data_IF_019363007608
#
_entry.id   IF_019363007608
#
_cell.length_a   1.000
_cell.length_b   1.000
_cell.length_c   1.000
_cell.angle_alpha   90.00
_cell.angle_beta   90.00
_cell.angle_gamma   90.00
#
_symmetry.space_group_name_H-M   'P 1'
#
loop_
_entity.id
_entity.type
_entity.pdbx_description
1 polymer ?
#
# COMPACT_ATOMS: atom_id res chain seq x y z
N UNK A 1 -47.13 48.03 -69.83
CA UNK A 1 -47.52 47.18 -68.93
C UNK A 1 -47.36 45.66 -69.42
N UNK A 2 -46.63 45.29 -68.52
CA UNK A 2 -45.68 43.69 -68.79
C UNK A 2 -46.82 42.51 -69.42
N UNK A 3 -46.51 41.43 -70.20
CA UNK A 3 -46.53 39.89 -69.93
C UNK A 3 -46.42 39.55 -71.23
N UNK A 4 -45.27 38.83 -70.92
CA UNK A 4 -44.86 37.26 -70.89
C UNK A 4 -45.14 36.60 -72.64
N UNK A 5 -44.36 36.36 -73.14
CA UNK A 5 -44.77 34.91 -74.51
C UNK A 5 -43.08 34.32 -74.14
N UNK A 6 -43.17 33.32 -73.38
CA UNK A 6 -41.85 32.23 -73.51
C UNK A 6 -42.28 31.19 -74.39
N UNK A 7 -41.72 30.66 -75.27
CA UNK A 7 -41.44 29.29 -75.96
C UNK A 7 -40.27 29.11 -76.75
N UNK A 8 -39.76 28.00 -77.00
CA UNK A 8 -38.70 27.39 -76.82
C UNK A 8 -37.59 26.69 -77.69
N UNK A 9 -36.59 25.89 -76.45
CA UNK A 9 -35.99 24.86 -77.70
C UNK A 9 -34.36 25.48 -78.16
N UNK A 10 -33.41 24.46 -77.44
CA UNK A 10 -32.39 24.05 -77.96
C UNK A 10 -31.20 24.26 -78.76
N UNK A 11 -30.21 24.04 -77.83
CA UNK A 11 -28.55 24.18 -78.39
C UNK A 11 -27.83 24.11 -77.87
N UNK A 12 -27.20 22.45 -77.25
CA UNK A 12 -25.56 22.34 -77.12
C UNK A 12 -24.80 23.57 -78.05
N UNK A 13 -23.30 23.21 -77.39
CA UNK A 13 -22.80 22.89 -78.00
C UNK A 13 -21.73 22.03 -76.75
N UNK A 14 -20.96 20.77 -76.79
CA UNK A 14 -19.50 20.28 -76.46
C UNK A 14 -18.59 21.58 -76.19
N UNK A 15 -18.23 21.59 -74.92
CA UNK A 15 -16.75 21.28 -74.95
C UNK A 15 -16.15 19.89 -73.86
N UNK A 16 -15.30 19.67 -74.41
CA UNK A 16 -14.30 18.85 -74.26
C UNK A 16 -13.74 19.47 -72.78
N UNK A 17 -14.22 18.66 -71.75
CA UNK A 17 -12.69 18.88 -70.48
C UNK A 17 -12.59 17.96 -69.60
N UNK A 18 -11.86 16.58 -69.82
CA UNK A 18 -10.97 15.84 -68.81
C UNK A 18 -11.52 15.79 -67.73
N UNK A 19 -12.43 14.86 -67.74
CA UNK A 19 -12.88 14.47 -66.25
C UNK A 19 -11.77 13.47 -66.21
N UNK A 20 -10.83 13.73 -65.10
CA UNK A 20 -9.70 12.34 -64.24
C UNK A 20 -10.76 11.28 -63.69
N UNK A 21 -10.40 9.74 -64.95
CA UNK A 21 -10.50 8.46 -64.53
C UNK A 21 -10.12 8.55 -63.11
N UNK A 22 -10.85 7.66 -62.27
CA UNK A 22 -10.40 7.80 -60.69
C UNK A 22 -9.05 6.86 -60.41
N UNK A 23 -8.36 7.52 -59.76
CA UNK A 23 -7.58 6.19 -58.28
C UNK A 23 -8.04 7.08 -57.33
N UNK A 24 -9.16 6.70 -56.44
CA UNK A 24 -9.19 7.15 -55.13
C UNK A 24 -8.49 5.73 -54.70
N UNK A 25 -6.71 6.19 -54.53
CA UNK A 25 -6.45 5.31 -53.82
C UNK A 25 -6.43 5.62 -52.05
N UNK A 26 -7.12 4.77 -51.73
CA UNK A 26 -7.69 4.52 -50.10
C UNK A 26 -6.09 4.49 -49.78
N UNK A 27 -5.80 5.26 -48.75
CA UNK A 27 -4.92 4.99 -47.92
C UNK A 27 -5.47 3.69 -46.79
N UNK A 28 -5.33 2.58 -47.35
CA UNK A 28 -5.28 1.38 -46.45
C UNK A 28 -4.38 1.77 -45.11
N UNK A 29 -5.39 2.00 -44.01
CA UNK A 29 -4.91 1.56 -42.79
C UNK A 29 -4.62 0.30 -42.88
N UNK A 30 -3.51 -0.28 -43.31
CA UNK A 30 -2.80 -1.34 -43.19
C UNK A 30 -2.62 -1.51 -41.04
N UNK A 31 -3.68 -2.14 -40.76
CA UNK A 31 -3.16 -2.53 -39.40
C UNK A 31 -2.57 -3.51 -39.48
N UNK A 32 -1.34 -3.01 -38.87
CA UNK A 32 -0.48 -4.14 -38.64
C UNK A 32 -0.99 -4.67 -37.51
N UNK A 33 -1.27 -5.79 -37.64
CA UNK A 33 -1.42 -6.99 -36.65
C UNK A 33 -0.35 -7.22 -35.71
N UNK A 34 0.20 -6.52 -35.10
CA UNK A 34 1.10 -7.19 -33.92
C UNK A 34 0.00 -8.37 -33.50
N UNK A 35 0.54 -9.55 -33.95
CA UNK A 35 0.23 -10.54 -32.69
C UNK A 35 1.41 -10.85 -32.20
N UNK A 36 0.99 -9.82 -30.88
CA UNK A 36 1.66 -9.90 -29.71
C UNK A 36 1.58 -11.63 -29.00
N UNK A 37 2.61 -11.97 -29.31
CA UNK A 37 2.62 -13.76 -28.28
C UNK A 37 2.73 -13.63 -26.96
N UNK A 38 1.79 -14.26 -26.66
CA UNK A 38 1.30 -14.45 -25.21
C UNK A 38 2.28 -14.00 -24.09
N UNK A 39 2.84 -12.76 -23.75
CA UNK A 39 3.35 -12.63 -22.31
C UNK A 39 2.94 -13.38 -21.47
N UNK A 40 4.17 -14.60 -21.26
CA UNK A 40 4.07 -15.46 -19.97
C UNK A 40 4.24 -14.38 -18.66
N UNK A 41 3.01 -14.62 -18.01
CA UNK A 41 2.72 -13.41 -16.14
C UNK A 41 4.11 -13.44 -15.59
N UNK A 42 4.70 -11.94 -16.31
CA UNK A 42 5.99 -11.68 -15.96
C UNK A 42 5.63 -10.75 -14.90
N UNK A 43 5.43 -10.15 -14.10
CA UNK A 43 6.12 -9.09 -13.26
C UNK A 43 5.51 -7.84 -13.55
N UNK A 44 4.29 -6.91 -12.74
CA UNK A 44 3.82 -6.11 -12.44
C UNK A 44 2.52 -5.75 -13.59
N UNK A 45 1.06 -5.78 -12.70
CA UNK A 45 0.92 -4.52 -12.41
C UNK A 45 0.17 -4.48 -10.77
N UNK A 46 0.55 -5.80 -10.37
CA UNK A 46 -0.07 -5.40 -8.53
C UNK A 46 0.46 -5.38 -7.58
N UNK A 47 2.04 -5.23 -8.00
CA UNK A 47 2.95 -4.63 -7.14
C UNK A 47 2.40 -2.87 -6.46
N UNK A 48 2.08 -2.45 -7.38
CA UNK A 48 1.57 -0.87 -7.30
C UNK A 48 0.52 -0.71 -5.88
N UNK A 49 -0.79 -1.26 -5.80
CA UNK A 49 -1.81 -1.63 -4.68
C UNK A 49 -1.26 -2.20 -3.11
N UNK A 50 -0.38 -2.93 -3.06
CA UNK A 50 -0.17 -3.38 -1.99
C UNK A 50 0.28 -2.62 -0.68
N UNK A 51 0.14 -2.96 0.41
CA UNK A 51 0.06 -2.23 1.51
C UNK A 51 0.82 -3.01 2.53
N UNK A 52 1.50 -2.75 3.62
CA UNK A 52 1.45 -3.46 4.71
C UNK A 52 1.11 -2.63 5.73
N UNK A 53 0.24 -4.28 6.49
CA UNK A 53 -0.08 -3.05 8.02
C UNK A 53 1.22 -3.60 8.87
N UNK A 54 1.91 -2.81 9.97
CA UNK A 54 3.09 -2.90 10.72
C UNK A 54 2.61 -2.40 12.15
N UNK A 55 3.10 -3.36 12.99
CA UNK A 55 3.84 -2.94 14.39
C UNK A 55 4.98 -1.60 14.04
N UNK A 56 5.22 -1.74 15.34
CA UNK A 56 6.48 -0.98 15.27
C UNK A 56 7.74 -1.20 14.40
N UNK A 57 8.35 -3.01 15.01
CA UNK A 57 9.40 -3.26 14.69
C UNK A 57 8.67 -4.57 13.47
N UNK A 58 7.76 -4.75 13.63
CA UNK A 58 7.24 -6.07 12.51
C UNK A 58 5.88 -5.83 11.57
N UNK A 59 6.35 -6.70 10.69
CA UNK A 59 5.46 -6.73 9.60
C UNK A 59 4.10 -7.67 10.36
N UNK A 60 2.75 -7.26 10.46
CA UNK A 60 1.44 -7.72 11.14
C UNK A 60 0.34 -8.04 10.00
N UNK A 61 0.74 -7.34 9.02
CA UNK A 61 -0.93 -8.09 7.96
C UNK A 61 -0.07 -7.56 6.84
N UNK A 62 -0.71 -8.15 5.60
CA UNK A 62 -0.97 -7.62 4.34
C UNK A 62 -2.18 -6.98 4.08
N UNK A 63 -2.32 -5.40 3.50
CA UNK A 63 -3.21 -4.65 2.71
C UNK A 63 -3.49 -4.38 1.40
N UNK A 64 -4.45 -3.79 0.81
CA UNK A 64 -4.53 -3.35 0.06
C UNK A 64 -5.00 -2.03 -0.64
N UNK A 65 -4.32 -1.12 -1.34
CA UNK A 65 -4.75 0.34 -1.14
C UNK A 65 -5.41 0.61 -2.20
N UNK A 66 -7.09 1.11 -1.36
CA UNK A 66 -8.46 1.01 -2.53
C UNK A 66 -8.77 3.11 -2.41
N UNK A 67 -7.77 3.85 -2.10
CA UNK A 67 -8.21 4.95 -2.05
C UNK A 67 -7.28 5.95 -1.90
N UNK A 68 -7.13 7.34 -2.01
CA UNK A 68 -5.84 8.02 -1.79
C UNK A 68 -5.31 8.02 -0.26
N UNK A 69 -6.37 7.80 0.92
CA UNK A 69 -5.33 7.61 1.91
C UNK A 69 -6.39 5.88 3.25
N UNK A 70 -6.74 5.03 1.43
CA UNK A 70 -7.35 4.14 2.21
C UNK A 70 -6.74 2.93 1.75
N UNK A 71 -6.68 1.95 2.81
CA UNK A 71 -6.40 0.15 2.48
C UNK A 71 -7.34 -0.40 3.23
N UNK A 72 -7.47 -1.11 2.31
CA UNK A 72 -8.06 -2.99 2.80
C UNK A 72 -7.40 -3.74 3.80
N UNK A 73 -7.97 -4.02 4.86
CA UNK A 73 -7.42 -5.37 5.39
C UNK A 73 -8.27 -6.26 6.41
N UNK A 74 -7.77 -7.21 7.34
CA UNK A 74 -8.48 -7.89 8.13
C UNK A 74 -8.92 -7.27 9.34
N UNK A 75 -10.06 -7.29 10.20
CA UNK A 75 -10.00 -6.44 11.20
C UNK A 75 -9.07 -6.58 12.23
N UNK A 76 -8.50 -7.86 12.60
CA UNK A 76 -7.98 -8.41 14.03
C UNK A 76 -6.24 -7.99 13.52
N UNK A 77 -5.92 -7.51 12.19
CA UNK A 77 -4.92 -6.67 11.59
C UNK A 77 -4.34 -5.28 12.52
N UNK A 78 -5.70 -4.55 12.98
CA UNK A 78 -5.91 -3.03 13.29
C UNK A 78 -6.23 -3.12 14.77
N UNK A 79 -7.80 -3.93 14.76
CA UNK A 79 -8.19 -3.60 16.01
C UNK A 79 -8.27 -4.67 16.72
N UNK A 80 -8.18 -4.17 18.04
CA UNK A 80 -8.13 -5.18 19.69
C UNK A 80 -9.13 -6.14 19.87
N UNK A 81 -9.47 -7.34 19.52
CA UNK A 81 -10.80 -7.73 19.56
C UNK A 81 -11.52 -7.75 21.02
N UNK A 82 -10.58 -7.61 22.22
CA UNK A 82 -10.79 -7.54 23.73
C UNK A 82 -11.15 -6.27 23.98
N UNK A 83 -11.20 -5.31 23.36
CA UNK A 83 -11.23 -3.71 23.58
C UNK A 83 -11.71 -3.29 22.43
N UNK A 84 -12.00 -3.32 21.55
CA UNK A 84 -12.64 -3.15 20.10
C UNK A 84 -11.96 -1.90 19.71
N UNK A 85 -10.88 -1.68 20.19
CA UNK A 85 -10.06 -0.03 19.99
C UNK A 85 -9.21 -0.43 19.42
N UNK A 86 -8.72 0.57 18.34
CA UNK A 86 -7.46 0.48 17.41
C UNK A 86 -6.51 0.74 18.00
N UNK A 87 -5.45 -0.72 17.54
CA UNK A 87 -4.20 -1.00 18.04
C UNK A 87 -3.02 0.11 17.74
N UNK A 88 -2.64 1.22 19.06
CA UNK A 88 -2.25 1.98 18.95
C UNK A 88 -0.87 2.33 17.98
N UNK A 89 -0.26 0.91 18.31
CA UNK A 89 1.02 0.82 17.29
C UNK A 89 1.24 0.73 16.22
N UNK A 90 -0.32 0.54 15.36
CA UNK A 90 -0.32 0.11 14.01
C UNK A 90 -0.45 1.33 13.06
N UNK A 91 0.71 0.79 11.95
CA UNK A 91 0.84 1.70 11.11
C UNK A 91 0.18 0.91 9.59
N UNK A 92 0.70 1.87 8.46
CA UNK A 92 0.21 1.59 6.95
C UNK A 92 1.20 1.67 6.08
N UNK A 93 2.23 0.76 5.06
CA UNK A 93 2.78 0.89 4.79
C UNK A 93 2.63 0.80 3.07
N UNK A 94 2.43 1.96 2.34
CA UNK A 94 1.81 1.52 0.90
C UNK A 94 3.33 0.83 0.35
N UNK A 95 3.09 0.12 -0.84
CA UNK A 95 3.83 -0.03 -2.23
C UNK A 95 5.13 -0.48 -1.58
N UNK A 96 5.72 -1.22 -0.85
CA UNK A 96 6.67 -1.69 -0.31
C UNK A 96 7.19 -2.90 -1.06
N UNK A 97 8.33 -3.00 -1.32
CA UNK A 97 9.14 -4.41 -2.13
C UNK A 97 10.21 -4.38 -0.51
N UNK A 98 9.92 -4.99 0.03
CA UNK A 98 11.16 -5.42 1.40
C UNK A 98 12.06 -6.51 1.00
N UNK A 99 12.35 -6.58 -0.63
CA UNK A 99 13.69 -7.27 -1.25
C UNK A 99 14.28 -7.52 -0.29
N UNK A 100 15.10 -6.18 0.03
CA UNK A 100 16.35 -5.89 0.82
C UNK A 100 16.21 -5.61 2.22
N UNK A 101 15.22 -5.82 3.14
CA UNK A 101 14.42 -5.67 4.62
C UNK A 101 14.71 -4.34 4.75
N UNK A 102 14.18 -3.50 3.53
CA UNK A 102 14.26 -1.99 3.41
C UNK A 102 12.64 -1.42 4.02
N UNK A 103 12.22 -1.14 5.29
CA UNK A 103 11.36 -0.01 5.66
C UNK A 103 11.58 1.39 4.67
N UNK A 104 10.58 1.53 3.76
CA UNK A 104 10.60 2.77 3.79
C UNK A 104 10.34 4.26 4.28
N UNK A 105 10.67 4.91 4.20
CA UNK A 105 10.16 6.48 4.95
C UNK A 105 8.41 6.96 4.47
N UNK A 106 7.82 5.70 3.92
CA UNK A 106 6.11 5.85 3.74
C UNK A 106 5.63 5.43 5.09
N UNK A 107 5.55 5.61 5.64
CA UNK A 107 5.12 5.15 7.03
C UNK A 107 3.83 6.42 7.24
N UNK A 108 2.58 5.24 7.21
CA UNK A 108 1.45 6.22 7.36
C UNK A 108 1.07 6.14 8.93
N UNK A 109 0.27 6.94 9.67
CA UNK A 109 -0.39 6.82 11.07
C UNK A 109 -1.42 6.65 10.57
N UNK A 110 -2.64 5.17 11.53
CA UNK A 110 -3.92 5.35 11.51
C UNK A 110 -4.19 6.19 12.27
N UNK A 111 -5.44 7.06 11.44
CA UNK A 111 -6.36 7.52 11.91
C UNK A 111 -7.51 6.80 12.13
N UNK A 112 -8.20 6.28 11.19
CA UNK A 112 -9.23 6.11 11.62
C UNK A 112 -9.64 4.75 11.08
N UNK A 113 -10.42 3.60 11.77
CA UNK A 113 -10.39 1.78 11.00
C UNK A 113 -12.25 1.82 10.95
N UNK A 114 -12.57 2.23 9.65
CA UNK A 114 -14.54 1.73 9.50
C UNK A 114 -14.26 0.21 8.95
N UNK A 115 -14.92 -0.78 10.45
CA UNK A 115 -15.11 -2.21 10.47
C UNK A 115 -16.91 -2.07 10.62
N UNK A 116 -17.44 -3.18 9.35
CA UNK A 116 -19.23 -3.42 9.35
C UNK A 116 -19.58 -3.24 10.54
N UNK A 117 -20.93 -2.92 10.77
CA UNK A 117 -21.73 -3.00 12.03
C UNK A 117 -22.40 -3.92 11.71
N UNK A 118 -23.06 -4.38 12.99
CA UNK A 118 -24.14 -5.78 13.38
C UNK A 118 -25.34 -5.12 12.64
N UNK A 119 -25.59 -6.52 11.70
CA UNK A 119 -26.79 -6.09 10.90
C UNK A 119 -26.68 -5.35 9.46
N UNK A 120 -25.11 -5.23 8.75
CA UNK A 120 -25.16 -4.78 8.02
C UNK A 120 -25.10 -5.99 6.44
N UNK A 121 -25.59 -5.09 5.23
CA UNK A 121 -26.55 -6.59 4.54
C UNK A 121 -24.77 -7.19 3.92
N UNK A 122 -23.93 -7.73 4.28
CA UNK A 122 -22.51 -8.28 3.94
C UNK A 122 -22.80 -9.90 4.58
N UNK A 123 -23.46 -9.97 4.87
CA UNK A 123 -23.50 -11.80 5.61
C UNK A 123 -23.14 -11.38 6.94
N UNK A 124 -23.25 -12.25 7.87
CA UNK A 124 -22.85 -12.44 9.30
C UNK A 124 -21.36 -12.93 9.25
N UNK A 125 -20.34 -11.93 9.51
CA UNK A 125 -19.25 -12.79 10.25
C UNK A 125 -19.37 -12.79 11.65
N UNK A 126 -20.00 -13.17 12.20
CA UNK A 126 -20.43 -13.59 13.67
C UNK A 126 -19.57 -13.26 14.77
N UNK A 127 -17.93 -13.67 14.19
CA UNK A 127 -16.63 -13.37 14.84
C UNK A 127 -15.82 -12.43 14.42
N UNK A 128 -15.46 -11.84 14.77
CA UNK A 128 -14.57 -10.90 14.62
C UNK A 128 -13.26 -11.11 13.80
N UNK A 129 -12.84 -12.26 13.93
CA UNK A 129 -11.64 -12.79 12.96
C UNK A 129 -12.46 -12.84 11.49
N UNK A 130 -13.79 -12.84 11.40
CA UNK A 130 -14.38 -12.81 9.94
C UNK A 130 -13.79 -11.63 9.38
N UNK A 131 -13.87 -10.33 10.47
CA UNK A 131 -14.45 -9.07 9.85
C UNK A 131 -13.33 -8.61 8.59
N UNK A 132 -13.81 -7.95 7.80
CA UNK A 132 -12.80 -6.64 7.28
C UNK A 132 -12.50 -5.86 7.96
N UNK A 133 -11.79 -4.82 7.92
CA UNK A 133 -11.23 -3.47 7.77
C UNK A 133 -11.02 -2.36 6.81
N UNK A 134 -11.34 -1.07 6.43
CA UNK A 134 -10.83 0.20 6.00
C UNK A 134 -10.64 0.93 6.86
N UNK A 135 -9.20 0.94 6.88
CA UNK A 135 -8.41 2.16 7.29
C UNK A 135 -7.83 3.27 6.75
N UNK A 136 -8.05 4.27 7.21
CA UNK A 136 -7.71 5.37 7.04
C UNK A 136 -6.69 5.94 7.59
N UNK A 137 -5.72 5.93 6.91
CA UNK A 137 -4.70 7.06 7.35
C UNK A 137 -4.21 8.17 6.94
N UNK A 138 -3.77 8.85 8.45
CA UNK A 138 -2.93 10.38 8.21
C UNK A 138 -1.66 10.35 7.87
N UNK A 139 -1.50 11.96 6.91
CA UNK A 139 -0.22 12.02 6.77
C UNK A 139 0.04 13.08 7.46
N UNK A 140 1.59 13.16 8.68
CA UNK A 140 1.67 14.28 9.32
C UNK A 140 2.55 14.96 9.22
N UNK A 141 3.38 15.07 7.83
CA UNK A 141 3.92 15.89 6.97
C UNK A 141 3.27 15.67 5.65
N UNK A 142 3.50 16.89 4.84
CA UNK A 142 2.85 17.04 3.71
C UNK A 142 3.55 15.59 2.27
N UNK A 143 3.60 14.77 2.94
CA UNK A 143 3.74 13.52 2.27
C UNK A 143 2.40 13.48 1.08
N UNK A 144 2.68 12.92 0.14
CA UNK A 144 1.80 13.30 -1.31
C UNK A 144 1.06 12.02 -1.00
N UNK A 145 -0.55 11.86 -1.05
CA UNK A 145 -1.76 10.65 -1.13
C UNK A 145 -1.47 9.57 -1.36
N UNK A 146 -1.38 8.54 -1.15
CA UNK A 146 -1.40 7.03 -1.86
C UNK A 146 -1.51 6.87 -2.94
N UNK A 147 -2.45 7.82 -3.58
CA UNK A 147 -2.70 7.99 -5.47
C UNK A 147 -1.52 8.59 -5.94
N UNK A 148 -0.69 9.40 -5.60
CA UNK A 148 0.73 9.47 -6.14
C UNK A 148 1.90 9.06 -6.20
N UNK A 149 1.77 8.31 -5.10
CA UNK A 149 2.83 7.46 -4.84
C UNK A 149 2.41 5.44 -5.60
N UNK A 150 1.36 5.08 -5.35
CA UNK A 150 0.57 3.83 -5.65
C UNK A 150 -0.72 3.84 -6.63
N UNK A 151 -0.81 3.27 -7.25
CA UNK A 151 -2.46 3.26 -8.15
C UNK A 151 -3.56 2.64 -6.60
N UNK A 152 -4.84 2.71 -7.23
CA UNK A 152 -5.64 2.37 -6.21
C UNK A 152 -6.39 1.11 -6.97
N UNK A 153 -6.64 -0.35 -6.21
CA UNK A 153 -7.31 -1.32 -6.30
C UNK A 153 -8.76 -1.10 -6.68
N UNK A 154 -9.06 -1.97 -7.72
CA UNK A 154 -10.58 -1.85 -8.15
C UNK A 154 -11.30 -2.89 -7.61
N UNK A 155 -12.40 -2.69 -7.40
CA UNK A 155 -13.03 -4.45 -7.28
C UNK A 155 -13.82 -4.82 -8.03
N UNK A 156 -13.64 -6.00 -7.93
CA UNK A 156 -14.73 -6.84 -9.14
C UNK A 156 -16.20 -6.51 -9.01
N UNK A 157 -17.16 -6.27 -10.04
CA UNK A 157 -18.64 -6.16 -9.82
C UNK A 157 -19.22 -6.63 -10.46
N UNK A 158 -18.68 -7.78 -11.32
CA UNK A 158 -19.45 -8.92 -11.71
C UNK A 158 -20.33 -9.86 -10.62
N UNK A 159 -21.75 -9.30 -11.32
CA UNK A 159 -22.26 -10.67 -10.32
C UNK A 159 -22.36 -12.01 -11.05
N UNK A 160 -22.19 -12.51 -9.75
CA UNK A 160 -21.40 -14.11 -9.49
C UNK A 160 -22.37 -14.83 -10.24
N UNK A 161 -21.91 -14.96 -11.72
CA UNK A 161 -22.22 -16.19 -12.57
C UNK A 161 -20.94 -16.59 -13.49
N UNK A 162 -20.07 -17.57 -12.62
CA UNK A 162 -19.90 -18.25 -14.09
C UNK A 162 -18.01 -18.43 -14.25
N UNK A 163 -17.02 -16.91 -13.26
CA UNK A 163 -16.02 -16.97 -14.00
C UNK A 163 -15.17 -17.67 -13.31
N UNK A 164 -14.29 -18.61 -13.68
CA UNK A 164 -13.41 -19.76 -13.15
C UNK A 164 -12.15 -18.89 -13.27
N UNK A 165 -12.07 -17.51 -13.05
CA UNK A 165 -10.99 -16.67 -13.34
C UNK A 165 -10.33 -17.45 -12.26
N UNK A 166 -8.37 -17.62 -12.45
CA UNK A 166 -7.55 -18.22 -11.15
C UNK A 166 -7.75 -16.83 -10.24
N UNK A 167 -8.04 -17.45 -9.23
CA UNK A 167 -7.75 -16.28 -7.78
C UNK A 167 -6.21 -17.00 -7.64
N UNK A 168 -5.89 -15.28 -7.55
CA UNK A 168 -4.14 -14.93 -7.03
C UNK A 168 -4.55 -13.95 -5.63
N UNK A 169 -3.64 -14.31 -4.80
CA UNK A 169 -3.03 -13.62 -3.23
C UNK A 169 -1.61 -13.48 -3.38
N UNK A 170 -1.62 -11.86 -3.56
CA UNK A 170 -0.50 -11.54 -3.36
C UNK A 170 0.11 -11.04 -1.82
N UNK A 171 1.21 -11.18 -1.57
CA UNK A 171 0.87 -11.32 0.47
C UNK A 171 2.22 -10.94 0.85
N UNK A 172 2.85 -10.32 1.94
CA UNK A 172 4.18 -10.36 2.68
C UNK A 172 4.25 -11.22 3.39
N UNK A 173 5.14 -11.81 3.25
CA UNK A 173 5.13 -13.37 4.57
C UNK A 173 6.34 -12.80 5.80
N UNK A 174 5.96 -12.48 7.15
CA UNK A 174 6.18 -12.30 8.19
C UNK A 174 8.02 -12.70 8.16
N UNK A 175 7.80 -14.28 7.85
CA UNK A 175 9.24 -15.16 8.13
C UNK A 175 10.26 -15.15 7.44
N UNK A 176 10.12 -14.11 6.41
CA UNK A 176 10.98 -13.53 5.39
C UNK A 176 11.43 -12.31 5.36
N UNK A 177 11.10 -11.63 6.59
CA UNK A 177 11.02 -10.26 6.73
C UNK A 177 10.30 -9.45 6.24
N UNK A 178 9.16 -10.16 5.69
CA UNK A 178 7.87 -9.53 5.07
C UNK A 178 8.38 -8.82 3.07
N UNK A 179 8.91 -10.47 2.58
CA UNK A 179 9.37 -10.34 1.08
C UNK A 179 7.64 -10.84 0.73
N UNK A 180 7.35 -9.77 -0.56
CA UNK A 180 6.02 -9.74 -1.08
C UNK A 180 6.09 -11.54 -1.90
N UNK A 181 5.07 -12.35 -1.54
CA UNK A 181 4.70 -13.56 -2.50
C UNK A 181 3.45 -13.68 -2.99
N UNK A 182 3.44 -14.25 -3.96
CA UNK A 182 2.20 -14.93 -4.87
C UNK A 182 2.01 -16.35 -4.22
N UNK A 183 0.49 -16.66 -4.04
CA UNK A 183 0.20 -17.90 -4.31
C UNK A 183 -1.34 -17.81 -4.93
N UNK A 184 -1.46 -19.34 -6.00
CA UNK A 184 -2.45 -19.36 -6.74
C UNK A 184 -3.89 -20.01 -5.71
N UNK A 185 -3.89 -19.41 -4.38
CA UNK A 185 -4.92 -20.37 -3.68
C UNK A 185 -6.08 -20.47 -4.62
N UNK A 186 -7.10 -21.53 -4.54
CA UNK A 186 -8.37 -21.86 -4.56
C UNK A 186 -9.39 -21.77 -4.40
N UNK A 187 -10.37 -20.76 -4.08
CA UNK A 187 -11.91 -21.12 -3.59
C UNK A 187 -12.39 -22.80 -3.68
N UNK A 188 -12.52 -22.97 -2.50
CA UNK A 188 -13.69 -24.15 -2.44
C UNK A 188 -15.29 -24.11 -2.84
N UNK A 189 -15.49 -23.16 -1.79
CA UNK A 189 -16.89 -22.79 -1.97
C UNK A 189 -16.87 -21.32 -1.20
N UNK A 190 -18.02 -20.83 -1.82
CA UNK A 190 -18.51 -19.39 -0.82
C UNK A 190 -19.47 -20.34 0.11
N UNK A 191 -19.44 -20.33 1.87
CA UNK A 191 -20.37 -20.61 2.55
C UNK A 191 -21.13 -19.81 3.04
N UNK A 192 -22.35 -19.72 3.79
CA UNK A 192 -23.23 -18.88 3.85
C UNK A 192 -22.95 -17.65 4.93
N UNK A 193 -22.89 -16.43 4.56
CA UNK A 193 -22.12 -15.53 5.33
C UNK A 193 -20.87 -14.76 4.83
N UNK A 194 -21.03 -14.74 3.48
CA UNK A 194 -20.06 -14.66 2.63
C UNK A 194 -18.20 -15.38 3.22
N UNK A 195 -17.96 -16.37 3.46
CA UNK A 195 -16.70 -16.80 3.88
C UNK A 195 -16.46 -17.60 2.88
N UNK A 196 -15.33 -17.57 2.32
CA UNK A 196 -14.85 -18.59 1.15
C UNK A 196 -14.06 -19.07 1.77
N UNK A 197 -14.10 -21.28 1.65
CA UNK A 197 -13.17 -21.80 2.01
C UNK A 197 -12.41 -21.93 1.06
N UNK A 198 -10.96 -22.10 1.27
CA UNK A 198 -9.67 -22.15 0.70
C UNK A 198 -8.95 -23.23 0.77
N UNK A 199 -8.23 -23.75 -0.55
CA UNK A 199 -7.49 -25.01 -0.17
C UNK A 199 -6.11 -24.81 0.38
N UNK A 200 -5.72 -23.89 0.85
CA UNK A 200 -4.42 -23.02 1.01
C UNK A 200 -4.25 -22.50 2.81
N UNK A 201 -3.37 -22.96 3.21
CA UNK A 201 -2.77 -22.33 4.39
C UNK A 201 -1.57 -21.36 4.11
N UNK A 202 -2.05 -19.80 4.27
CA UNK A 202 -1.21 -19.01 3.86
C UNK A 202 0.17 -18.37 5.02
N UNK A 203 0.76 -18.22 5.24
CA UNK A 203 1.54 -18.07 6.26
C UNK A 203 1.31 -16.79 7.27
N UNK A 204 2.13 -16.62 8.48
CA UNK A 204 1.76 -15.40 9.36
C UNK A 204 2.57 -13.88 8.29
N UNK A 205 1.85 -12.81 7.99
CA UNK A 205 1.51 -12.36 7.47
C UNK A 205 0.24 -11.64 6.57
N UNK A 206 -0.14 -12.92 5.85
CA UNK A 206 -1.27 -12.91 4.64
C UNK A 206 -2.02 -12.56 4.77
N UNK A 207 -2.27 -12.28 6.36
CA UNK A 207 -3.89 -12.32 6.51
C UNK A 207 -4.20 -10.40 6.24
N UNK A 208 -5.49 -10.14 5.65
CA UNK A 208 -5.79 -8.91 4.69
C UNK A 208 -5.32 -8.91 3.70
N UNK A 209 -4.59 -9.70 3.08
CA UNK A 209 -4.01 -9.54 1.61
C UNK A 209 -5.70 -10.03 0.74
N UNK A 210 -5.12 -9.05 -0.85
CA UNK A 210 -6.62 -8.98 -1.39
C UNK A 210 -6.39 -10.80 -1.95
N UNK A 211 -7.90 -10.87 -2.35
CA UNK A 211 -8.30 -11.95 -3.34
C UNK A 211 -8.65 -11.43 -4.71
N UNK A 212 -7.72 -11.79 -5.47
CA UNK A 212 -7.84 -11.36 -6.49
C UNK A 212 -8.41 -11.98 -7.78
N UNK A 213 -9.07 -11.87 -8.68
CA UNK A 213 -9.16 -12.39 -10.42
C UNK A 213 -8.84 -11.10 -11.21
N UNK A 214 -8.50 -11.53 -12.38
CA UNK A 214 -8.17 -10.31 -13.46
C UNK A 214 -9.33 -8.85 -13.45
N UNK A 215 -10.68 -9.08 -12.79
CA UNK A 215 -11.22 -7.86 -13.36
C UNK A 215 -11.22 -6.74 -11.57
N UNK A 216 -10.51 -7.41 -10.67
CA UNK A 216 -10.40 -6.53 -9.60
C UNK A 216 -10.25 -7.70 -7.94
N UNK A 217 -10.23 -7.01 -7.17
CA UNK A 217 -10.65 -7.75 -5.92
C UNK A 217 -11.93 -8.35 -5.66
N UNK A 218 -11.96 -9.52 -5.11
CA UNK A 218 -13.26 -10.17 -5.18
C UNK A 218 -13.75 -10.70 -3.58
N UNK A 219 -12.54 -10.67 -3.12
CA UNK A 219 -12.36 -11.08 -1.41
C UNK A 219 -11.11 -10.72 -0.97
N UNK A 220 -11.04 -10.78 0.54
CA UNK A 220 -10.14 -10.74 1.37
C UNK A 220 -9.50 -12.00 2.02
N UNK A 221 -8.18 -12.28 2.50
CA UNK A 221 -7.61 -13.27 2.74
C UNK A 221 -7.82 -13.33 4.52
N UNK A 222 -8.09 -13.75 5.46
CA UNK A 222 -8.21 -13.83 6.21
C UNK A 222 -7.26 -14.41 7.10
N UNK A 223 -7.35 -15.86 7.39
CA UNK A 223 -6.77 -16.69 7.80
C UNK A 223 -5.97 -17.82 7.54
N UNK A 224 -5.69 -19.13 7.92
CA UNK A 224 -5.41 -20.46 7.41
C UNK A 224 -6.44 -20.94 6.60
N UNK A 225 -7.05 -21.22 5.71
CA UNK A 225 -7.67 -22.02 5.13
C UNK A 225 -9.23 -21.15 4.97
N UNK A 226 -8.96 -19.73 4.82
CA UNK A 226 -10.59 -19.00 5.02
C UNK A 226 -9.90 -17.44 3.99
N UNK A 227 -10.67 -16.98 3.16
CA UNK A 227 -11.10 -15.98 3.13
C UNK A 227 -12.63 -15.32 3.41
N UNK A 228 -12.58 -14.09 2.75
CA UNK A 228 -13.91 -13.70 2.86
C UNK A 228 -14.67 -12.89 1.82
N UNK A 229 -15.51 -13.61 0.73
CA UNK A 229 -16.25 -12.56 -0.20
C UNK A 229 -16.47 -11.36 -0.08
N UNK A 230 -16.32 -10.15 -1.01
CA UNK A 230 -16.88 -8.78 -1.13
C UNK A 230 -17.95 -8.67 -2.17
N UNK A 231 -19.30 -8.92 -1.26
CA UNK A 231 -20.25 -8.62 -2.54
C UNK A 231 -20.18 -7.36 -3.07
N UNK A 232 -20.99 -6.67 -4.30
CA UNK A 232 -21.62 -5.57 -4.79
C UNK A 232 -22.32 -4.82 -3.65
N UNK A 233 -23.27 -4.73 -2.40
CA UNK A 233 -23.51 -3.97 -1.24
C UNK A 233 -22.44 -3.54 -0.73
N UNK A 234 -21.73 -4.53 -0.45
CA UNK A 234 -20.45 -4.17 0.37
C UNK A 234 -19.28 -3.14 -0.39
N UNK A 235 -19.24 -3.65 -1.31
CA UNK A 235 -18.06 -2.59 -2.49
C UNK A 235 -18.66 -1.24 -2.56
N UNK A 236 -19.96 -1.28 -2.99
CA UNK A 236 -20.73 0.46 -2.62
C UNK A 236 -20.93 1.24 -1.11
N UNK A 237 -20.82 0.38 -0.52
CA UNK A 237 -20.72 0.75 0.84
C UNK A 237 -19.68 0.76 1.24
N UNK A 238 -18.41 0.23 1.02
CA UNK A 238 -16.70 0.62 0.86
C UNK A 238 -16.46 2.00 0.49
N UNK A 239 -16.58 1.91 -1.30
CA UNK A 239 -16.79 3.57 -1.87
C UNK A 239 -17.53 4.62 -1.55
N UNK A 240 -18.43 4.54 -0.27
CA UNK A 240 -18.88 5.70 0.09
C UNK A 240 -18.14 5.81 1.20
N UNK A 241 -17.53 5.08 2.37
CA UNK A 241 -16.66 5.38 2.81
C UNK A 241 -15.06 6.43 2.44
N UNK A 242 -14.62 5.28 1.29
CA UNK A 242 -13.57 5.95 1.04
C UNK A 242 -13.66 7.29 0.17
N UNK A 243 -14.90 7.76 -0.01
CA UNK A 243 -15.25 9.13 -0.79
C UNK A 243 -15.53 10.33 -0.06
N UNK A 244 -15.66 10.06 1.41
CA UNK A 244 -16.24 10.61 2.48
C UNK A 244 -17.73 10.47 2.12
N UNK A 245 -18.42 10.19 2.04
CA UNK A 245 -19.73 10.40 1.96
C UNK A 245 -20.65 9.43 2.83
N UNK A 246 -19.42 9.09 3.78
CA UNK A 246 -19.97 8.05 4.37
C UNK A 246 -21.11 6.95 4.17
N UNK A 247 -20.94 5.65 5.42
CA UNK A 247 -21.71 5.10 4.97
C UNK A 247 -22.45 4.49 6.32
N UNK A 248 -23.90 4.08 6.15
CA UNK A 248 -24.39 3.60 7.86
C UNK A 248 -23.86 2.18 7.95
N UNK A 249 -23.64 1.54 7.25
CA UNK A 249 -23.13 0.06 7.36
C UNK A 249 -21.69 -0.02 8.04
N UNK A 250 -20.90 0.86 8.07
CA UNK A 250 -19.67 0.97 8.92
C UNK A 250 -19.75 1.99 9.35
N UNK A 251 -19.20 1.58 10.76
CA UNK A 251 -18.83 2.32 11.91
C UNK A 251 -17.11 3.00 12.06
N UNK A 252 -17.20 4.15 12.16
CA UNK A 252 -15.85 4.48 12.43
C UNK A 252 -15.42 3.98 13.66
N UNK A 253 -13.94 3.97 14.17
CA UNK A 253 -13.38 4.00 15.06
C UNK A 253 -12.18 4.67 15.19
N UNK A 254 -11.96 5.89 15.94
CA UNK A 254 -11.01 6.88 15.89
C UNK A 254 -9.48 6.38 16.62
N UNK A 255 -8.84 6.55 15.59
CA UNK A 255 -7.32 6.23 16.24
C UNK A 255 -6.79 6.59 17.05
N UNK A 256 -5.97 6.97 18.65
CA UNK A 256 -4.98 7.65 18.99
C UNK A 256 -3.77 6.85 18.93
N UNK A 257 -2.84 7.20 17.63
CA UNK A 257 -1.96 6.40 17.28
C UNK A 257 -0.46 7.06 18.51
N UNK A 258 0.14 5.76 18.75
CA UNK A 258 1.36 6.21 19.26
C UNK A 258 2.18 6.95 18.45
N UNK A 259 2.17 8.25 18.75
CA UNK A 259 3.57 8.74 17.82
C UNK A 259 4.85 8.36 18.27
N UNK A 260 5.99 7.69 16.95
CA UNK A 260 7.03 7.55 17.17
C UNK A 260 7.86 8.16 16.38
N UNK A 261 9.14 8.21 16.76
CA UNK A 261 10.65 8.49 15.54
C UNK A 261 11.19 7.54 15.85
N UNK A 262 10.94 6.51 14.38
CA UNK A 262 12.43 5.09 14.87
C UNK A 262 13.15 6.05 14.17
N UNK A 263 14.45 5.47 14.68
CA UNK A 263 15.89 5.39 13.93
C UNK A 263 16.35 4.06 13.75
N UNK A 264 17.01 3.89 12.47
CA UNK A 264 17.01 2.54 11.51
C UNK A 264 18.93 3.20 11.37
N UNK A 265 19.63 2.09 12.36
CA UNK A 265 20.57 2.34 12.57
C UNK A 265 21.47 1.21 11.69
N UNK A 266 21.96 1.41 10.84
CA UNK A 266 22.82 0.19 9.89
C UNK A 266 24.46 -0.03 9.90
N UNK A 267 24.46 -1.16 10.49
CA UNK A 267 26.24 -1.44 10.49
C UNK A 267 26.46 -1.82 9.65
N UNK A 268 27.46 -1.05 8.95
CA UNK A 268 28.57 -0.86 7.26
C UNK A 268 30.04 -0.88 8.02
N UNK A 269 30.45 -1.63 9.24
CA UNK A 269 31.69 -1.72 9.08
C UNK A 269 31.60 -3.66 9.31
N UNK A 270 32.83 -3.91 9.09
CA UNK A 270 33.26 -5.29 9.50
C UNK A 270 33.31 -5.94 10.58
N UNK A 271 33.17 -4.88 11.94
CA UNK A 271 33.12 -5.69 13.44
C UNK A 271 31.76 -4.72 14.35
N UNK A 272 31.59 -5.26 14.91
CA UNK A 272 29.76 -5.01 15.55
C UNK A 272 30.47 -3.10 16.17
N UNK A 273 29.32 -3.12 16.20
CA UNK A 273 29.12 -1.11 16.61
C UNK A 273 28.26 -1.58 18.40
N UNK A 274 28.75 -1.23 19.12
CA UNK A 274 28.08 -0.53 20.47
C UNK A 274 27.35 0.83 20.52
N UNK A 275 26.54 1.00 20.46
CA UNK A 275 25.06 2.04 20.50
C UNK A 275 25.02 3.02 21.87
N UNK A 276 24.83 3.94 22.17
CA UNK A 276 23.99 4.89 22.97
C UNK A 276 23.91 6.11 22.16
N UNK A 277 21.98 6.18 22.31
CA UNK A 277 21.44 7.28 22.14
C UNK A 277 21.14 7.77 23.31
N UNK A 278 20.64 9.08 23.66
CA UNK A 278 20.97 10.09 24.46
C UNK A 278 19.22 10.91 23.69
N UNK A 279 17.93 10.85 24.11
CA UNK A 279 16.92 11.81 23.35
C UNK A 279 16.21 12.19 24.35
N UNK A 280 15.46 13.27 24.02
CA UNK A 280 14.73 14.16 24.92
C UNK A 280 14.00 15.13 23.76
N UNK A 281 12.71 15.44 23.92
CA UNK A 281 11.94 16.10 23.44
C UNK A 281 11.98 18.01 23.26
N UNK A 282 11.92 18.37 22.35
CA UNK A 282 12.08 19.74 21.78
C UNK A 282 11.06 20.34 22.85
N UNK A 283 11.71 21.36 23.72
CA UNK A 283 10.79 22.07 24.50
C UNK A 283 10.69 21.51 25.68
N UNK A 284 10.66 20.25 26.10
CA UNK A 284 10.56 19.15 27.48
C UNK A 284 11.43 19.69 27.90
N UNK A 285 10.82 20.04 29.56
CA UNK A 285 11.71 20.36 30.70
C UNK A 285 11.82 18.84 31.08
N UNK A 286 13.52 18.71 31.27
CA UNK A 286 13.54 16.98 31.68
C UNK A 286 15.08 16.52 31.41
N UNK A 287 15.39 14.98 32.10
CA UNK A 287 16.49 14.26 31.87
C UNK A 287 16.37 13.47 30.62
N UNK A 288 17.54 13.12 30.21
CA UNK A 288 17.61 12.29 28.52
C UNK A 288 17.51 11.22 28.92
N UNK A 289 16.24 9.75 28.28
CA UNK A 289 16.07 8.58 28.38
C UNK A 289 17.60 8.85 27.54
N UNK A 290 17.97 7.74 27.46
CA UNK A 290 18.75 6.62 27.01
C UNK A 290 18.53 5.28 26.67
N UNK A 291 19.03 5.08 25.26
CA UNK A 291 19.05 3.35 25.02
C UNK A 291 20.39 3.24 24.19
N UNK A 292 20.54 2.25 24.30
CA UNK A 292 22.17 1.52 24.19
C UNK A 292 21.89 0.32 23.48
N UNK A 293 22.41 -0.06 22.66
CA UNK A 293 22.47 -1.66 21.90
C UNK A 293 23.59 -1.55 21.20
N UNK A 294 23.91 -2.97 20.86
CA UNK A 294 24.94 -3.54 19.64
C UNK A 294 24.30 -3.71 18.38
N UNK A 295 25.24 -3.63 17.66
CA UNK A 295 24.63 -3.78 15.85
C UNK A 295 25.76 -4.67 15.17
N UNK A 296 25.91 -5.71 15.20
CA UNK A 296 26.49 -7.19 14.81
C UNK A 296 27.09 -6.34 12.89
N UNK A 297 28.11 -6.70 12.20
CA UNK A 297 28.35 -6.64 10.93
C UNK A 297 27.27 -6.99 9.57
N UNK A 298 26.88 -5.57 9.24
CA UNK A 298 26.21 -6.01 7.99
C UNK A 298 24.44 -6.20 8.25
N UNK A 299 24.22 -5.97 9.50
CA UNK A 299 23.14 -6.01 10.22
C UNK A 299 22.51 -4.41 10.66
N UNK A 300 20.70 -4.38 10.82
CA UNK A 300 20.48 -3.11 11.11
C UNK A 300 19.57 -3.22 12.32
N UNK A 301 19.91 -2.05 13.00
CA UNK A 301 18.99 -1.95 14.35
C UNK A 301 18.06 -0.87 14.21
N UNK A 302 16.34 -1.37 14.88
CA UNK A 302 15.67 -0.53 14.87
C UNK A 302 15.41 0.11 16.35
N UNK A 303 14.99 1.55 16.78
CA UNK A 303 15.53 2.08 18.07
C UNK A 303 13.84 3.43 18.00
N UNK A 304 13.12 2.82 18.46
CA UNK A 304 12.12 4.10 18.65
C UNK A 304 11.96 4.28 19.76
N UNK A 305 11.57 5.92 19.33
CA UNK A 305 11.26 6.95 20.45
C UNK A 305 10.27 7.42 20.54
N UNK A 306 9.64 6.97 21.59
CA UNK A 306 7.73 7.72 21.59
C UNK A 306 7.95 9.04 22.16
N UNK A 307 8.16 9.99 20.83
CA UNK A 307 8.11 11.28 20.99
C UNK A 307 7.81 12.07 19.71
N UNK A 308 7.04 13.52 19.72
CA UNK A 308 6.58 13.89 18.82
C UNK A 308 7.55 14.70 17.85
N UNK A 309 8.35 14.88 18.65
CA UNK A 309 9.78 15.93 17.89
C UNK A 309 11.33 15.44 18.92
N UNK A 310 12.50 15.92 18.55
CA UNK A 310 13.41 15.26 19.72
C UNK A 310 14.73 16.08 19.31
N UNK A 311 15.73 16.44 20.39
CA UNK A 311 16.66 16.28 20.12
C UNK A 311 17.53 14.72 20.42
N UNK A 312 18.41 14.32 19.54
CA UNK A 312 18.61 12.73 19.87
C UNK A 312 20.34 13.13 19.86
N UNK A 313 21.17 12.56 21.02
CA UNK A 313 22.67 12.64 21.07
C UNK A 313 22.75 10.76 20.74
N UNK A 314 23.61 10.78 19.71
CA UNK A 314 24.30 9.89 18.83
C UNK A 314 25.72 9.44 19.67
N UNK A 315 26.21 8.56 19.93
CA UNK A 315 27.31 7.83 19.71
C UNK A 315 27.35 6.68 19.40
N UNK A 316 28.02 5.84 18.95
CA UNK A 316 28.83 4.64 18.67
C UNK A 316 30.22 4.09 18.74
N UNK A 317 30.32 3.00 19.19
CA UNK A 317 32.03 2.47 19.42
C UNK A 317 32.09 1.24 18.17
N UNK A 318 32.88 1.44 17.54
CA UNK A 318 33.59 0.44 16.87
C UNK A 318 35.01 0.10 17.39
N UNK A 319 35.33 -1.43 17.36
CA UNK A 319 36.63 -1.90 18.17
C UNK A 319 38.04 -0.97 17.99
N UNK A 320 37.73 -0.23 16.90
CA UNK A 320 38.98 0.84 16.20
C UNK A 320 39.12 2.38 16.12
N UNK A 321 37.54 2.49 16.80
CA UNK A 321 37.94 3.81 17.21
C UNK A 321 37.38 5.73 16.71
N UNK A 322 37.16 5.05 15.43
CA UNK A 322 36.21 5.81 14.31
C UNK A 322 35.13 5.59 13.98
N UNK A 323 33.87 6.03 14.11
CA UNK A 323 32.75 5.76 13.20
C UNK A 323 32.56 6.98 12.20
N UNK A 324 31.83 6.78 11.10
CA UNK A 324 31.28 7.64 9.94
C UNK A 324 30.07 7.88 9.91
N UNK A 325 29.32 8.45 10.07
CA UNK A 325 27.76 8.83 10.05
C UNK A 325 27.36 9.42 8.10
N UNK A 326 26.10 8.86 8.19
CA UNK A 326 25.68 9.27 6.80
C UNK A 326 25.19 11.12 6.80
N UNK A 327 26.47 11.61 5.59
CA UNK A 327 26.46 13.02 6.29
C UNK A 327 28.03 13.15 6.06
N UNK A 328 28.60 12.24 5.66
CA UNK A 328 30.18 12.76 6.38
C UNK A 328 30.80 13.02 7.59
N UNK A 329 30.24 13.05 8.39
CA UNK A 329 30.84 13.77 9.63
C UNK A 329 31.41 12.20 10.57
N UNK A 330 32.39 12.88 11.14
CA UNK A 330 33.31 11.63 11.73
C UNK A 330 33.23 11.45 13.55
N UNK A 331 32.66 10.49 14.06
CA UNK A 331 32.75 9.96 15.77
C UNK A 331 34.66 9.73 15.80
N UNK A 332 34.58 11.11 16.43
CA UNK A 332 35.92 11.30 17.06
C UNK A 332 35.52 10.27 18.55
N UNK A 333 36.07 9.81 18.96
CA UNK A 333 36.18 8.67 20.33
C UNK A 333 35.79 9.56 21.73
N UNK A 334 34.38 9.04 22.37
CA UNK A 334 34.04 9.61 22.76
C UNK A 334 32.88 10.79 22.91
N UNK A 335 32.89 11.03 21.78
CA UNK A 335 31.76 12.36 21.55
C UNK A 335 30.59 11.88 20.77
N UNK A 336 29.12 12.92 21.14
CA UNK A 336 28.03 12.74 20.79
C UNK A 336 27.37 13.64 19.64
N UNK A 337 26.62 13.62 18.83
CA UNK A 337 26.43 14.22 17.49
C UNK A 337 25.02 14.57 17.79
N UNK A 338 24.43 15.77 17.83
CA UNK A 338 22.65 16.06 17.83
C UNK A 338 22.30 16.18 16.72
N UNK A 339 21.21 15.25 16.36
CA UNK A 339 20.35 15.30 15.59
C UNK A 339 19.17 16.04 15.80
N UNK A 340 18.43 16.50 15.29
CA UNK A 340 17.49 17.99 15.79
C UNK A 340 16.59 17.16 14.86
N UNK A 341 15.29 16.61 15.23
CA UNK A 341 13.74 16.30 14.54
C UNK A 341 12.93 17.23 14.83
N UNK A 342 12.71 17.69 13.52
CA UNK A 342 11.32 18.91 14.01
C UNK A 342 10.46 18.09 13.56
N UNK A 343 9.98 16.87 13.24
CA UNK A 343 8.69 16.25 12.60
C UNK A 343 8.57 14.21 12.96
N UNK A 344 8.06 14.08 13.25
CA UNK A 344 6.99 12.68 13.53
C UNK A 344 8.19 11.74 11.70
N UNK A 345 8.83 10.44 11.78
CA UNK A 345 9.17 9.77 10.73
C UNK A 345 10.13 8.81 10.97
N UNK A 346 10.74 7.92 10.50
CA UNK A 346 11.91 7.52 10.41
C UNK A 346 12.85 8.08 9.79
N UNK A 347 13.72 7.48 10.78
CA UNK A 347 15.12 8.87 10.35
C UNK A 347 16.34 7.71 10.16
N UNK A 348 16.54 7.67 8.85
CA UNK A 348 17.88 6.11 8.53
C UNK A 348 18.97 7.15 8.66
N UNK A 349 19.81 6.35 9.08
CA UNK A 349 21.61 6.64 9.47
C UNK A 349 22.44 5.29 9.60
N UNK A 350 23.20 5.64 8.24
CA UNK A 350 24.19 4.65 8.23
C UNK A 350 25.35 4.72 8.82
N UNK A 351 26.06 3.93 10.29
CA UNK A 351 27.32 3.83 10.64
C UNK A 351 28.29 2.96 9.70
N UNK A 352 29.66 3.74 9.49
CA UNK A 352 30.50 3.12 8.78
C UNK A 352 32.06 3.08 9.12
N UNK A 353 32.79 2.32 9.20
CA UNK A 353 34.42 2.73 9.53
C UNK A 353 35.17 3.16 8.56
N UNK A 354 34.77 3.16 7.57
CA UNK A 354 35.43 4.19 6.02
C UNK A 354 34.75 5.37 6.08
N UNK A 355 35.28 5.88 4.99
CA UNK A 355 34.85 7.63 4.81
C UNK A 355 33.74 7.32 4.11
#
# INVERSE_FOLDING_TARGET
MRCFASKPRRGLPFIFSLLFLGLLSLPGFASAQTVAEPVKARDAPDRAMAAIVTGVDQLVCSATVIGPRHVLTAATCVIDPETDAVLADRQVMPRVDLDDGYIPTARRFIRRVFVPVDGAPFGPSDRFEGKLAIVETAELVEHPPFSAETDEAAFDRRETEGDDGILTIRFYDRATGGQMTTSACAALSIAPGDIMAMNCALPEGASGAAIRVASGITGLYLYPGAGRYIGNAEVEAIGRVVTGAGSPFFRAIEATPDLSITFVLSNRCDAPIDYSLRYRPVGGGGDFTTVSGRIESGQRRFVDLMTDNGVVYMRGTAKDGALVWDGGRVFEDGRYFDIRINSWGDYFHSLSCDE
#
